data_IF_233554480221
#
_entry.id   IF_233554480221
#
_cell.length_a   1.000
_cell.length_b   1.000
_cell.length_c   1.000
_cell.angle_alpha   90.00
_cell.angle_beta   90.00
_cell.angle_gamma   90.00
#
_symmetry.space_group_name_H-M   'P 1'
#
loop_
_entity.id
_entity.type
_entity.pdbx_description
1 polymer ?
#
# COMPACT_ATOMS: atom_id res chain seq x y z
N UNK A 1 -14.95 25.75 15.74
CA UNK A 1 -13.84 24.47 15.13
C UNK A 1 -14.95 23.73 14.61
N UNK A 2 -15.71 23.79 13.23
CA UNK A 2 -16.51 22.43 13.29
C UNK A 2 -15.19 21.47 13.46
N UNK A 3 -15.25 20.37 13.77
CA UNK A 3 -14.52 18.42 13.94
C UNK A 3 -14.88 18.11 12.41
N UNK A 4 -13.70 18.25 11.62
CA UNK A 4 -13.50 18.11 10.08
C UNK A 4 -13.58 16.36 10.46
N UNK A 5 -14.61 15.48 10.17
CA UNK A 5 -14.78 14.25 10.63
C UNK A 5 -14.30 13.32 8.88
N UNK A 6 -13.83 12.60 9.11
CA UNK A 6 -13.54 11.51 7.60
C UNK A 6 -14.59 10.82 8.16
N UNK A 7 -15.29 10.73 6.45
CA UNK A 7 -15.90 9.60 6.27
C UNK A 7 -15.39 7.85 5.96
N UNK A 8 -15.61 7.20 6.57
CA UNK A 8 -15.49 5.99 6.95
C UNK A 8 -16.01 5.24 5.51
N UNK A 9 -16.59 5.24 4.53
CA UNK A 9 -16.70 4.82 3.94
C UNK A 9 -15.69 5.10 2.16
N UNK A 10 -14.94 6.32 2.23
CA UNK A 10 -14.12 7.30 1.71
C UNK A 10 -12.72 6.67 1.99
N UNK A 11 -12.76 6.31 3.45
CA UNK A 11 -11.20 5.52 3.93
C UNK A 11 -11.52 4.46 3.66
N UNK A 12 -12.47 3.22 3.67
CA UNK A 12 -12.24 2.44 2.86
C UNK A 12 -12.34 2.28 1.44
N UNK A 13 -12.86 3.05 0.70
CA UNK A 13 -12.41 2.83 -0.77
C UNK A 13 -10.57 3.29 -0.63
N UNK A 14 -10.39 4.31 -0.26
CA UNK A 14 -8.80 4.64 0.00
C UNK A 14 -7.93 3.56 0.43
N UNK A 15 -8.59 2.70 1.08
CA UNK A 15 -7.63 1.50 1.55
C UNK A 15 -7.83 0.67 0.38
N UNK A 16 -8.81 0.42 -0.38
CA UNK A 16 -8.70 -0.49 -1.14
C UNK A 16 -7.77 0.34 -2.24
N UNK A 17 -7.90 1.08 -2.78
CA UNK A 17 -6.99 2.16 -3.41
C UNK A 17 -5.49 1.60 -3.25
N UNK A 18 -5.29 1.88 -2.21
CA UNK A 18 -3.71 1.91 -1.58
C UNK A 18 -3.40 0.26 -1.62
N UNK A 19 -4.30 -0.77 -1.85
CA UNK A 19 -3.37 -1.98 -2.03
C UNK A 19 -3.82 -2.55 -3.15
N UNK A 20 -4.38 -1.94 -4.42
CA UNK A 20 -4.54 -1.85 -5.47
C UNK A 20 -3.01 -1.48 -5.74
N UNK A 21 -2.69 -0.04 -5.58
CA UNK A 21 -1.10 -0.10 -5.37
C UNK A 21 -0.03 -0.52 -5.19
N UNK A 22 -0.02 -1.67 -3.79
CA UNK A 22 0.83 -2.71 -4.07
C UNK A 22 0.82 -3.31 -4.75
N UNK A 23 -0.31 -3.88 -5.46
CA UNK A 23 -0.01 -5.06 -6.15
C UNK A 23 0.18 -4.48 -7.65
N UNK A 24 0.14 -3.70 -8.15
CA UNK A 24 0.63 -2.71 -8.75
C UNK A 24 2.45 -2.34 -8.80
N UNK A 25 2.63 -2.47 -7.91
CA UNK A 25 3.95 -2.33 -7.91
C UNK A 25 4.64 -3.59 -7.84
N UNK A 26 3.94 -4.63 -7.02
CA UNK A 26 4.81 -5.95 -7.09
C UNK A 26 4.68 -6.73 -8.65
N UNK A 27 3.51 -6.64 -9.06
CA UNK A 27 3.28 -6.94 -10.46
C UNK A 27 4.24 -6.60 -11.45
N UNK A 28 4.18 -4.98 -11.91
CA UNK A 28 5.33 -4.33 -12.14
C UNK A 28 6.59 -5.01 -12.05
N UNK A 29 6.83 -4.60 -10.99
CA UNK A 29 8.44 -5.14 -10.57
C UNK A 29 8.09 -6.65 -10.46
N UNK A 30 7.82 -8.01 -10.40
CA UNK A 30 8.06 -8.87 -11.41
C UNK A 30 7.94 -9.21 -12.57
N UNK A 31 7.30 -8.37 -13.42
CA UNK A 31 7.35 -8.16 -14.60
C UNK A 31 8.82 -7.52 -15.26
N UNK A 32 8.95 -6.49 -14.54
CA UNK A 32 10.61 -5.81 -14.90
C UNK A 32 11.57 -7.13 -14.65
N UNK A 33 11.60 -7.71 -13.40
CA UNK A 33 12.75 -8.78 -13.09
C UNK A 33 12.86 -9.44 -14.60
N UNK A 34 11.71 -10.11 -15.00
CA UNK A 34 11.86 -10.87 -16.20
C UNK A 34 12.37 -10.28 -17.59
N UNK A 35 11.91 -8.79 -17.61
CA UNK A 35 12.66 -8.27 -18.87
C UNK A 35 14.06 -7.72 -18.49
N UNK A 36 14.65 -6.91 -17.17
CA UNK A 36 15.94 -6.78 -17.23
C UNK A 36 17.02 -7.80 -17.31
N UNK A 37 16.80 -8.90 -17.21
CA UNK A 37 17.61 -9.88 -16.88
C UNK A 37 18.54 -10.15 -18.23
N UNK A 38 20.15 -9.21 -18.00
CA UNK A 38 21.29 -9.46 -19.00
C UNK A 38 21.99 -10.76 -18.43
N UNK A 39 21.82 -11.68 -19.90
CA UNK A 39 22.63 -12.69 -19.60
C UNK A 39 24.02 -12.79 -20.11
N UNK A 40 24.97 -12.90 -18.61
CA UNK A 40 26.65 -12.96 -18.93
C UNK A 40 27.19 -12.84 -20.26
N UNK A 41 26.56 -13.94 -20.95
CA UNK A 41 27.20 -14.61 -22.29
C UNK A 41 26.74 -12.91 -23.38
N UNK A 42 25.82 -12.34 -23.21
CA UNK A 42 25.90 -11.24 -23.52
C UNK A 42 27.05 -10.01 -23.66
N UNK A 43 27.56 -10.16 -22.89
CA UNK A 43 28.82 -9.13 -22.78
C UNK A 43 30.22 -9.85 -23.50
N UNK A 44 30.26 -10.98 -23.52
CA UNK A 44 31.29 -11.28 -24.93
C UNK A 44 32.41 -11.78 -23.78
N UNK A 45 33.55 -11.77 -24.62
CA UNK A 45 35.18 -11.15 -23.63
C UNK A 45 35.68 -9.70 -23.59
N UNK A 46 34.50 -8.87 -23.70
CA UNK A 46 34.80 -7.95 -23.71
C UNK A 46 35.65 -7.19 -21.88
N UNK A 47 37.03 -6.56 -21.99
CA UNK A 47 37.17 -5.69 -20.44
C UNK A 47 36.12 -5.17 -19.89
N UNK A 48 36.29 -5.70 -18.34
CA UNK A 48 35.29 -5.22 -17.71
C UNK A 48 34.33 -5.70 -17.70
N UNK A 49 33.57 -6.88 -18.82
CA UNK A 49 32.42 -7.09 -18.77
C UNK A 49 32.20 -7.76 -17.37
N UNK A 50 32.76 -8.38 -16.44
CA UNK A 50 32.36 -8.58 -15.00
C UNK A 50 32.23 -7.50 -14.19
N UNK A 51 32.59 -6.49 -14.20
CA UNK A 51 32.17 -5.12 -13.27
C UNK A 51 31.32 -4.36 -13.89
N UNK A 52 30.98 -4.87 -15.06
CA UNK A 52 29.12 -4.07 -15.68
C UNK A 52 28.59 -4.93 -15.33
N UNK A 53 28.62 -6.42 -15.46
CA UNK A 53 27.25 -7.40 -14.43
C UNK A 53 27.16 -7.02 -13.59
N UNK A 54 28.27 -6.99 -12.40
CA UNK A 54 28.43 -6.72 -11.32
C UNK A 54 27.82 -5.08 -10.81
N UNK A 55 27.70 -4.42 -11.76
CA UNK A 55 26.83 -3.03 -11.15
C UNK A 55 26.05 -2.61 -11.51
N UNK A 56 25.12 -3.44 -12.92
CA UNK A 56 24.25 -3.75 -13.48
C UNK A 56 22.99 -4.41 -12.18
N UNK A 57 24.17 -5.50 -11.77
CA UNK A 57 23.11 -6.72 -10.75
C UNK A 57 22.45 -5.92 -9.31
N UNK A 58 23.80 -4.89 -9.10
CA UNK A 58 23.65 -3.62 -7.66
C UNK A 58 22.45 -2.98 -8.24
N UNK A 59 22.81 -2.07 -9.19
CA UNK A 59 21.32 -1.58 -9.68
C UNK A 59 19.84 -2.12 -9.73
N UNK A 60 19.93 -3.19 -10.87
CA UNK A 60 18.83 -4.14 -10.67
C UNK A 60 17.91 -4.72 -9.00
N UNK A 61 19.52 -4.95 -8.29
CA UNK A 61 18.87 -5.51 -6.63
C UNK A 61 18.16 -4.14 -5.69
N UNK A 62 18.93 -3.19 -6.27
CA UNK A 62 18.63 -1.88 -5.56
C UNK A 62 17.35 -1.48 -5.67
N UNK A 63 17.02 -1.27 -7.27
CA UNK A 63 15.54 -0.77 -7.85
C UNK A 63 14.38 -1.40 -7.10
N UNK A 64 14.61 -3.30 -7.08
CA UNK A 64 13.79 -4.23 -6.69
C UNK A 64 13.60 -4.05 -5.25
N UNK A 65 14.50 -3.63 -4.63
CA UNK A 65 14.24 -3.44 -3.17
C UNK A 65 13.71 -2.19 -2.82
N UNK A 66 13.85 -0.85 -3.67
CA UNK A 66 12.90 0.02 -3.52
C UNK A 66 11.35 -0.31 -3.78
N UNK A 67 11.09 -1.00 -4.80
CA UNK A 67 10.03 -0.79 -5.25
C UNK A 67 9.45 -2.02 -4.22
N UNK A 68 10.19 -3.22 -3.85
CA UNK A 68 9.40 -3.97 -2.57
C UNK A 68 9.08 -2.92 -1.27
N UNK A 69 9.91 -2.35 -0.88
CA UNK A 69 9.11 -1.32 0.22
C UNK A 69 8.23 -0.10 -0.19
N UNK A 70 7.99 0.09 -1.59
CA UNK A 70 7.01 1.07 -1.77
C UNK A 70 5.81 0.16 -1.42
N UNK A 71 5.79 -1.39 -2.02
CA UNK A 71 4.89 -2.14 -1.58
C UNK A 71 4.48 -2.32 -0.87
N UNK A 72 5.08 -2.04 0.17
CA UNK A 72 5.19 -2.51 2.02
C UNK A 72 4.44 -1.28 2.48
N UNK A 73 4.99 -0.22 2.05
CA UNK A 73 4.16 1.06 2.51
C UNK A 73 2.88 0.93 2.34
N UNK A 74 2.71 1.19 1.14
CA UNK A 74 0.89 0.89 0.78
C UNK A 74 0.73 -0.14 1.28
N UNK A 75 0.84 -1.25 1.58
CA UNK A 75 0.04 -2.36 1.98
C UNK A 75 -0.20 -2.15 3.82
N UNK A 76 0.79 -1.24 4.37
CA UNK A 76 0.90 -0.77 5.59
C UNK A 76 -0.42 0.55 5.63
N UNK A 77 -0.59 1.24 5.19
CA UNK A 77 -1.19 1.84 4.93
C UNK A 77 -2.65 1.50 4.42
N UNK A 78 -3.20 0.58 3.66
CA UNK A 78 -3.98 -0.26 3.59
C UNK A 78 -4.57 -0.60 4.68
N UNK A 79 -4.22 -1.44 5.97
CA UNK A 79 -4.08 -1.54 7.39
C UNK A 79 -4.32 -0.40 7.96
N UNK A 80 -3.85 0.48 8.00
CA UNK A 80 -3.78 1.63 8.96
C UNK A 80 -5.50 2.45 8.71
N UNK A 81 -5.61 2.11 7.23
CA UNK A 81 -6.85 3.33 6.51
C UNK A 81 -8.17 2.23 7.14
N UNK A 82 -8.70 1.20 6.71
CA UNK A 82 -9.13 0.28 7.27
C UNK A 82 -9.81 0.32 8.52
N UNK A 83 -8.50 0.30 9.62
CA UNK A 83 -8.95 0.39 11.19
C UNK A 83 -9.32 1.66 11.09
N UNK A 84 -8.60 3.11 10.78
CA UNK A 84 -9.29 3.79 11.09
C UNK A 84 -10.88 4.03 10.58
N UNK A 85 -11.28 3.76 9.19
CA UNK A 85 -12.60 3.44 8.77
C UNK A 85 -13.58 2.73 9.57
N UNK A 86 -13.46 1.81 10.57
CA UNK A 86 -13.63 0.98 11.25
C UNK A 86 -13.97 1.66 12.74
N UNK A 87 -12.71 1.97 13.33
CA UNK A 87 -12.94 3.29 14.68
C UNK A 87 -14.15 4.02 14.52
N UNK A 88 -13.96 4.91 13.02
CA UNK A 88 -15.14 5.79 13.07
C UNK A 88 -16.51 5.18 12.60
N UNK A 89 -16.50 3.91 12.00
CA UNK A 89 -17.80 3.33 12.17
C UNK A 89 -18.29 2.98 13.30
N UNK A 90 -17.98 2.08 14.15
CA UNK A 90 -17.83 1.79 15.51
C UNK A 90 -18.64 3.05 16.37
N UNK A 91 -17.99 4.13 16.55
CA UNK A 91 -18.04 5.51 16.79
C UNK A 91 -19.59 5.63 16.91
N UNK A 92 -19.74 5.56 15.51
CA UNK A 92 -21.15 6.17 15.07
C UNK A 92 -22.09 5.63 15.14
N UNK A 93 -22.33 3.62 15.47
CA UNK A 93 -23.03 2.83 15.95
C UNK A 93 -23.23 2.85 17.18
N UNK A 94 -22.40 3.53 18.05
CA UNK A 94 -22.45 3.63 19.71
C UNK A 94 -23.40 4.45 19.63
N UNK A 95 -22.88 5.76 19.20
CA UNK A 95 -23.56 7.15 19.13
C UNK A 95 -24.53 7.21 19.05
N UNK A 96 -25.14 6.50 17.81
CA UNK A 96 -26.83 6.50 17.31
C UNK A 96 -27.27 5.63 18.52
N UNK A 97 -26.57 4.68 19.09
CA UNK A 97 -27.36 3.59 20.17
C UNK A 97 -27.49 4.53 21.39
N UNK A 98 -27.20 5.60 21.73
CA UNK A 98 -26.92 5.83 22.69
C UNK A 98 -27.86 7.01 23.07
N UNK A 99 -28.11 7.35 21.53
CA UNK A 99 -29.35 8.47 21.02
C UNK A 99 -30.76 7.88 21.05
N UNK A 100 -30.89 6.66 20.56
CA UNK A 100 -31.87 5.93 20.52
C UNK A 100 -32.37 5.27 22.10
N UNK A 101 -31.23 4.76 22.73
CA UNK A 101 -31.73 5.04 24.38
C UNK A 101 -32.02 6.00 25.28
N UNK A 102 -31.51 7.45 25.11
CA UNK A 102 -31.91 8.36 25.73
C UNK A 102 -33.50 8.72 24.91
N UNK A 103 -33.83 8.54 23.69
CA UNK A 103 -35.07 9.02 23.32
C UNK A 103 -35.85 7.94 23.74
N UNK A 104 -35.81 6.58 24.69
CA UNK A 104 -36.88 5.72 25.03
C UNK A 104 -37.03 6.22 26.32
N UNK A 105 -35.82 6.54 27.29
CA UNK A 105 -36.09 7.12 28.74
C UNK A 105 -36.61 8.76 28.60
N UNK A 106 -36.84 9.27 27.71
CA UNK A 106 -37.53 10.59 27.67
C UNK A 106 -39.01 10.91 27.03
N UNK A 107 -39.52 9.19 26.60
CA UNK A 107 -41.04 9.86 26.64
C UNK A 107 -41.89 9.62 28.04
N UNK A 108 -42.83 10.20 27.91
CA UNK A 108 -43.79 9.99 29.05
C UNK A 108 -44.41 8.88 29.08
#
# INVERSE_FOLDING_TARGET
MSETRADPVELAVLSRDSLNLAKGLRTALSAARAATMIKAAAFGNAEGAEAFGEAHEKARTGAGTAFENLAEVCEGDTDRLLRIAFSYRQTDLEQALNLHLAGREGKP
#
